data_IF_999208283717
#
_entry.id   IF_999208283717
#
_cell.length_a   1.000
_cell.length_b   1.000
_cell.length_c   1.000
_cell.angle_alpha   90.00
_cell.angle_beta   90.00
_cell.angle_gamma   90.00
#
_symmetry.space_group_name_H-M   'P 1'
#
loop_
_entity.id
_entity.type
_entity.pdbx_description
1 polymer ?
#
# COMPACT_ATOMS: atom_id res chain seq x y z
N UNK A 1 -5.30 24.44 -53.29
CA UNK A 1 -4.21 24.90 -52.32
C UNK A 1 -2.90 23.83 -52.16
N UNK A 2 -2.48 23.12 -53.44
CA UNK A 2 -1.30 22.77 -53.68
C UNK A 2 -0.44 22.82 -54.98
N UNK A 3 -0.14 23.77 -55.16
CA UNK A 3 0.52 24.34 -56.08
C UNK A 3 2.23 24.98 -55.83
N UNK A 4 3.04 24.55 -55.12
CA UNK A 4 4.08 25.38 -54.71
C UNK A 4 5.29 24.33 -54.12
N UNK A 5 5.76 22.84 -55.18
CA UNK A 5 6.88 22.50 -54.33
C UNK A 5 8.16 22.40 -55.58
N UNK A 6 7.44 23.12 -56.93
CA UNK A 6 8.00 22.94 -57.54
C UNK A 6 9.17 24.28 -58.03
N UNK A 7 10.54 23.66 -56.66
CA UNK A 7 11.58 25.13 -56.90
C UNK A 7 12.47 24.98 -55.72
N UNK A 8 12.31 23.71 -54.73
CA UNK A 8 13.27 23.39 -53.90
C UNK A 8 14.20 22.80 -54.59
N UNK A 9 15.62 23.59 -54.87
CA UNK A 9 16.79 23.04 -55.34
C UNK A 9 16.99 21.65 -54.57
N UNK A 10 17.71 20.67 -54.86
CA UNK A 10 18.15 19.42 -54.91
C UNK A 10 18.45 19.65 -53.40
N UNK A 11 19.68 20.13 -53.26
CA UNK A 11 20.46 20.67 -51.65
C UNK A 11 19.01 21.34 -50.54
N UNK A 12 18.41 21.61 -50.89
CA UNK A 12 16.79 21.75 -49.96
C UNK A 12 16.17 20.42 -49.66
N UNK A 13 15.87 19.45 -50.54
CA UNK A 13 15.22 18.35 -50.45
C UNK A 13 15.89 17.41 -49.48
N UNK A 14 17.38 17.47 -49.72
CA UNK A 14 18.53 16.79 -49.05
C UNK A 14 18.43 17.20 -47.82
N UNK A 15 18.61 18.35 -47.71
CA UNK A 15 18.99 18.86 -45.98
C UNK A 15 17.56 18.37 -45.70
N UNK A 16 16.04 18.53 -45.93
CA UNK A 16 14.57 18.42 -45.24
C UNK A 16 14.47 17.12 -45.10
N UNK A 17 15.15 16.13 -45.95
CA UNK A 17 15.03 14.55 -45.65
C UNK A 17 16.29 14.07 -44.76
N UNK A 18 17.36 14.79 -44.34
CA UNK A 18 18.23 14.88 -43.14
C UNK A 18 17.46 15.08 -41.84
N UNK A 19 16.92 16.03 -41.81
CA UNK A 19 16.16 16.73 -40.50
C UNK A 19 15.23 15.58 -40.27
N UNK A 20 14.74 14.96 -40.91
CA UNK A 20 13.56 13.86 -40.73
C UNK A 20 14.31 12.91 -40.73
N UNK A 21 15.29 12.64 -40.94
CA UNK A 21 16.04 11.42 -40.41
C UNK A 21 16.19 10.97 -39.15
N UNK A 22 17.07 12.33 -38.53
CA UNK A 22 17.37 12.85 -37.31
C UNK A 22 16.15 12.82 -36.30
N UNK A 23 15.45 13.92 -36.36
CA UNK A 23 14.07 13.20 -35.76
C UNK A 23 13.40 12.09 -35.70
N UNK A 24 13.16 11.95 -36.43
CA UNK A 24 12.77 9.89 -36.55
C UNK A 24 13.63 9.17 -35.32
N UNK A 25 15.33 9.48 -35.69
CA UNK A 25 16.06 8.43 -34.39
C UNK A 25 16.18 8.98 -33.21
N UNK A 26 15.66 10.39 -33.11
CA UNK A 26 15.80 11.40 -31.82
C UNK A 26 14.73 10.13 -31.05
N UNK A 27 13.22 9.97 -31.78
CA UNK A 27 11.89 9.41 -31.26
C UNK A 27 12.26 8.02 -30.85
N UNK A 28 13.00 7.48 -32.00
CA UNK A 28 13.22 5.90 -32.24
C UNK A 28 14.09 5.81 -30.74
N UNK A 29 15.15 6.77 -30.61
CA UNK A 29 16.25 6.72 -29.13
C UNK A 29 15.42 6.89 -27.60
N UNK A 30 14.59 8.26 -27.80
CA UNK A 30 13.73 8.41 -26.88
C UNK A 30 12.16 6.95 -26.65
N UNK A 31 11.91 5.97 -27.35
CA UNK A 31 11.38 4.95 -27.66
C UNK A 31 12.08 3.43 -27.22
N UNK A 32 13.30 3.54 -27.34
CA UNK A 32 14.03 2.27 -26.61
C UNK A 32 14.81 2.70 -25.27
N UNK A 33 14.60 4.01 -24.94
CA UNK A 33 14.63 4.58 -23.52
C UNK A 33 13.76 3.69 -22.75
N UNK A 34 12.61 3.45 -22.98
CA UNK A 34 11.30 2.50 -21.89
C UNK A 34 11.47 1.41 -22.73
N UNK A 35 12.17 0.57 -23.36
CA UNK A 35 12.30 -0.96 -23.20
C UNK A 35 12.64 -2.03 -21.99
N UNK A 36 13.28 -1.23 -21.07
CA UNK A 36 13.46 -1.69 -19.79
C UNK A 36 12.29 -2.95 -19.82
N UNK A 37 12.68 -4.47 -19.39
CA UNK A 37 11.47 -5.52 -19.14
C UNK A 37 11.35 -5.19 -18.11
N UNK A 38 9.92 -4.55 -17.51
CA UNK A 38 8.69 -4.79 -16.53
C UNK A 38 9.08 -5.95 -15.69
N UNK A 39 9.00 -6.12 -14.70
CA UNK A 39 8.72 -7.51 -13.79
C UNK A 39 8.04 -6.92 -12.85
N UNK A 40 6.70 -7.96 -12.69
CA UNK A 40 5.81 -8.02 -11.78
C UNK A 40 5.70 -8.86 -10.42
N UNK A 41 5.36 -7.69 -9.65
CA UNK A 41 5.40 -8.85 -7.99
C UNK A 41 3.80 -9.12 -7.93
N UNK A 42 3.22 -10.21 -8.06
CA UNK A 42 1.84 -10.14 -7.59
C UNK A 42 1.56 -10.31 -5.90
N UNK A 43 0.88 -9.92 -5.04
CA UNK A 43 0.59 -10.17 -3.90
C UNK A 43 -1.26 -8.92 -3.75
N UNK A 44 -1.42 -8.50 -2.59
CA UNK A 44 -2.60 -7.93 -2.15
C UNK A 44 -2.15 -5.93 -2.83
N UNK A 45 -0.92 -5.72 -2.53
CA UNK A 45 -0.34 -4.48 -3.44
C UNK A 45 0.66 -4.75 -4.55
N UNK A 46 -0.11 -5.27 -5.79
CA UNK A 46 1.43 -5.78 -6.71
C UNK A 46 2.28 -4.51 -7.03
N UNK A 47 3.09 -5.08 -7.54
CA UNK A 47 4.31 -4.13 -7.36
C UNK A 47 5.12 -4.31 -8.98
N UNK A 48 5.23 -3.22 -9.86
CA UNK A 48 6.08 -3.17 -11.13
C UNK A 48 7.10 -2.62 -10.88
N UNK A 49 8.26 -3.47 -11.42
CA UNK A 49 9.94 -2.98 -11.25
C UNK A 49 10.53 -2.38 -12.72
N UNK A 50 10.78 -1.45 -13.19
CA UNK A 50 11.63 -1.25 -14.38
C UNK A 50 12.65 -0.39 -14.22
N UNK A 51 13.87 -1.23 -14.46
CA UNK A 51 15.98 -1.13 -14.58
C UNK A 51 15.11 0.36 -15.57
N UNK A 52 15.65 1.31 -15.36
CA UNK A 52 16.50 2.24 -15.99
C UNK A 52 17.90 2.63 -16.28
N UNK A 53 18.21 3.68 -17.24
CA UNK A 53 19.76 3.79 -16.93
C UNK A 53 20.01 4.18 -16.32
N UNK A 54 21.44 3.84 -16.14
CA UNK A 54 22.62 4.57 -15.34
C UNK A 54 22.59 3.41 -13.96
N UNK A 55 21.48 2.43 -14.19
CA UNK A 55 21.23 1.39 -12.52
C UNK A 55 20.22 1.70 -12.08
N UNK A 56 19.47 2.71 -11.78
CA UNK A 56 18.57 2.81 -11.17
C UNK A 56 17.15 2.21 -11.50
N UNK A 57 16.20 2.51 -10.74
CA UNK A 57 14.93 1.45 -10.48
C UNK A 57 13.69 2.18 -10.77
N UNK A 58 12.50 2.18 -11.28
CA UNK A 58 11.18 2.73 -10.92
C UNK A 58 10.58 1.61 -10.35
N UNK A 59 9.60 1.87 -9.89
CA UNK A 59 8.85 0.82 -8.74
C UNK A 59 7.75 1.53 -9.06
N UNK A 60 6.53 0.79 -9.14
CA UNK A 60 5.21 1.40 -9.11
C UNK A 60 4.55 0.25 -8.28
N UNK A 61 3.95 0.88 -7.11
CA UNK A 61 2.86 -0.15 -6.08
C UNK A 61 1.93 0.70 -6.66
N UNK A 62 0.57 -0.65 -6.61
CA UNK A 62 -0.59 -0.72 -6.61
C UNK A 62 -1.61 -0.73 -5.93
N UNK A 63 -2.54 0.58 -5.52
CA UNK A 63 -3.07 0.77 -4.35
C UNK A 63 -4.50 0.35 -4.46
N UNK A 64 -4.89 -0.16 -5.51
CA UNK A 64 -6.33 0.27 -5.78
C UNK A 64 -7.34 -0.90 -4.91
N UNK A 65 -6.59 -1.51 -4.22
CA UNK A 65 -7.46 -2.79 -2.87
C UNK A 65 -8.04 -1.66 -2.26
N UNK A 66 -7.71 -0.37 -2.08
CA UNK A 66 -7.52 0.32 -0.83
C UNK A 66 -7.74 1.61 -1.70
N UNK A 67 -8.73 2.48 -2.50
CA UNK A 67 -8.93 3.23 -2.80
C UNK A 67 -9.46 4.05 -1.98
N UNK A 68 -8.97 5.68 -2.86
CA UNK A 68 -9.51 6.78 -1.67
C UNK A 68 -8.52 6.88 -0.02
N UNK A 69 -7.12 5.93 -0.28
CA UNK A 69 -6.39 6.01 1.01
C UNK A 69 -5.10 6.36 0.80
N UNK A 70 -4.34 7.79 1.12
CA UNK A 70 -3.74 8.01 0.46
C UNK A 70 -2.08 6.97 1.14
N UNK A 71 -1.01 6.89 0.20
CA UNK A 71 0.23 6.55 0.61
C UNK A 71 1.06 7.62 1.39
N UNK A 72 1.40 7.13 2.38
CA UNK A 72 2.82 7.65 2.97
C UNK A 72 3.82 7.02 2.78
N UNK A 73 4.98 7.25 2.51
CA UNK A 73 6.43 6.78 2.81
C UNK A 73 7.42 7.73 3.71
N UNK A 74 8.36 6.25 4.17
CA UNK A 74 9.09 6.82 5.24
C UNK A 74 10.71 6.67 4.68
N UNK A 75 11.46 8.15 4.45
CA UNK A 75 12.70 8.13 3.67
C UNK A 75 14.02 7.59 4.34
N UNK A 76 14.93 6.76 3.90
CA UNK A 76 15.43 6.33 4.82
C UNK A 76 16.97 7.22 5.60
N UNK A 77 16.08 6.86 7.01
CA UNK A 77 17.09 8.26 7.74
C UNK A 77 18.36 7.86 7.82
N UNK A 78 19.02 7.90 7.30
CA UNK A 78 20.48 7.82 6.90
C UNK A 78 21.35 9.20 6.89
N UNK A 79 22.57 9.60 7.08
CA UNK A 79 23.01 10.44 6.55
C UNK A 79 23.81 10.01 5.19
N UNK A 80 23.97 8.82 4.99
CA UNK A 80 24.51 8.39 3.49
C UNK A 80 23.83 7.26 3.09
N UNK A 81 22.18 7.18 3.10
CA UNK A 81 21.82 6.04 2.63
C UNK A 81 21.82 5.19 1.74
N UNK A 82 21.83 3.92 1.46
CA UNK A 82 22.26 3.06 0.05
C UNK A 82 21.81 3.02 -1.16
N UNK A 83 20.22 3.84 -1.15
CA UNK A 83 19.38 4.46 -1.98
C UNK A 83 18.89 5.55 -1.64
N UNK A 84 19.01 6.40 -2.92
CA UNK A 84 18.01 8.08 -2.48
C UNK A 84 16.78 7.30 -3.62
N UNK A 85 15.47 8.31 -3.49
CA UNK A 85 14.21 8.28 -4.37
C UNK A 85 13.36 9.44 -4.22
N UNK A 86 13.21 9.64 -5.28
CA UNK A 86 11.77 10.60 -5.19
C UNK A 86 10.66 9.76 -5.48
N UNK A 87 8.95 10.06 -4.93
CA UNK A 87 8.01 9.35 -5.01
C UNK A 87 6.64 10.51 -5.95
N UNK A 88 6.07 10.06 -6.74
CA UNK A 88 5.07 10.23 -7.29
C UNK A 88 3.43 9.38 -7.11
N UNK A 89 2.88 10.33 -6.64
CA UNK A 89 1.32 9.64 -6.71
C UNK A 89 0.73 9.72 -7.67
N UNK A 90 -0.41 8.81 -8.48
CA UNK A 90 -0.94 8.98 -9.50
C UNK A 90 -2.21 8.17 -9.36
N UNK A 91 -2.86 8.49 -8.90
CA UNK A 91 -3.99 7.92 -8.26
C UNK A 91 -3.87 6.96 -6.79
N UNK A 92 -4.32 5.84 -7.20
CA UNK A 92 -4.19 4.99 -6.31
C UNK A 92 -2.48 4.89 -6.00
N UNK A 93 -1.98 4.42 -7.07
CA UNK A 93 -0.72 3.78 -7.30
C UNK A 93 0.28 5.00 -7.42
N UNK A 94 1.41 4.58 -6.38
CA UNK A 94 2.60 5.02 -5.91
C UNK A 94 4.07 4.84 -6.49
N UNK A 95 4.66 5.74 -7.73
CA UNK A 95 5.80 5.43 -8.11
C UNK A 95 6.78 6.04 -7.40
N UNK A 96 8.40 5.01 -7.29
CA UNK A 96 9.14 5.42 -6.79
C UNK A 96 10.47 5.49 -8.20
N UNK A 97 11.01 6.38 -8.31
CA UNK A 97 12.49 6.62 -8.98
C UNK A 97 13.48 6.70 -8.05
N UNK A 98 14.28 5.50 -8.09
CA UNK A 98 15.28 4.68 -7.34
C UNK A 98 16.41 4.89 -7.47
N UNK A 99 17.44 5.75 -6.99
CA UNK A 99 18.79 5.66 -7.43
C UNK A 99 19.58 5.21 -6.39
N UNK A 100 20.90 4.12 -7.07
CA UNK A 100 21.32 3.72 -6.21
C UNK A 100 23.06 4.70 -5.72
N UNK A 101 23.30 4.42 -4.54
CA UNK A 101 24.27 5.64 -3.77
C UNK A 101 25.57 4.80 -3.60
N UNK A 102 25.57 3.62 -2.68
CA UNK A 102 26.22 2.89 -2.26
C UNK A 102 26.39 1.27 -2.54
N UNK A 103 27.00 0.41 -2.32
CA UNK A 103 27.23 -0.86 -2.50
C UNK A 103 26.13 -1.17 -1.12
N UNK A 104 25.14 -2.30 -1.25
CA UNK A 104 24.63 -2.56 0.38
C UNK A 104 23.04 -2.62 -0.08
N UNK A 105 22.49 -2.58 1.75
CA UNK A 105 20.36 -3.23 1.27
C UNK A 105 19.72 -1.80 1.64
N UNK A 106 18.83 -1.96 0.71
CA UNK A 106 18.22 -0.31 1.52
C UNK A 106 17.12 -1.19 1.11
N UNK A 107 15.75 -0.44 1.99
CA UNK A 107 14.13 -0.55 2.70
C UNK A 107 13.97 0.82 1.96
N UNK A 108 12.59 0.55 1.57
CA UNK A 108 11.49 1.99 1.40
C UNK A 108 10.30 1.02 1.84
N UNK A 109 9.75 1.61 3.18
CA UNK A 109 8.27 1.63 3.72
C UNK A 109 7.74 2.18 3.43
N UNK A 110 6.54 2.02 3.02
CA UNK A 110 5.28 2.62 1.92
C UNK A 110 4.03 1.93 3.27
N UNK A 111 2.98 2.52 3.98
CA UNK A 111 1.78 2.98 4.48
C UNK A 111 0.66 3.58 4.20
N UNK A 112 0.17 3.14 4.14
CA UNK A 112 -1.61 3.50 3.90
C UNK A 112 -2.09 3.77 4.86
N UNK A 113 -2.38 4.93 5.79
CA UNK A 113 -3.31 5.69 6.92
C UNK A 113 -4.60 5.82 6.54
N UNK A 114 -5.40 4.80 7.20
CA UNK A 114 -6.74 6.28 7.54
C UNK A 114 -6.77 6.65 8.90
N UNK A 115 -7.39 7.85 8.23
CA UNK A 115 -7.30 8.60 9.90
C UNK A 115 -9.38 8.37 9.87
N UNK A 116 -9.22 8.40 11.30
CA UNK A 116 -10.85 7.97 11.68
C UNK A 116 -10.84 8.58 13.18
N UNK A 117 -11.46 9.38 13.23
CA UNK A 117 -11.66 10.69 14.45
C UNK A 117 -10.32 10.66 14.76
N UNK A 118 -9.26 11.76 14.14
CA UNK A 118 -7.93 12.24 14.37
C UNK A 118 -6.83 11.03 15.21
N UNK A 119 -7.64 9.78 14.44
CA UNK A 119 -6.45 8.30 15.17
C UNK A 119 -6.46 8.15 13.56
N UNK A 120 -4.57 7.70 13.58
CA UNK A 120 -4.52 6.84 12.20
C UNK A 120 -4.17 5.05 12.52
N UNK A 121 -5.00 4.90 11.68
CA UNK A 121 -5.02 3.28 11.67
C UNK A 121 -4.56 2.89 10.06
N UNK A 122 -3.04 1.92 10.29
CA UNK A 122 -2.56 1.54 9.37
C UNK A 122 -3.42 0.35 8.90
N UNK A 123 -3.79 0.83 7.35
CA UNK A 123 -4.45 0.20 6.64
C UNK A 123 -3.81 -0.97 6.13
N UNK A 124 -2.53 -1.04 5.51
CA UNK A 124 -1.58 -1.48 4.78
C UNK A 124 -0.16 -1.33 5.05
N UNK A 125 0.83 -1.87 5.25
CA UNK A 125 2.21 -2.01 5.32
C UNK A 125 2.86 -2.48 4.31
N UNK A 126 3.66 -1.81 3.04
CA UNK A 126 5.00 -2.23 2.82
C UNK A 126 6.07 -1.79 2.73
N UNK A 127 6.95 -2.79 2.43
CA UNK A 127 8.03 -3.21 2.58
C UNK A 127 8.69 -2.91 0.77
N UNK A 128 9.33 -2.16 0.75
CA UNK A 128 10.43 -2.33 -0.78
C UNK A 128 11.71 -2.73 -0.67
N UNK A 129 12.25 -3.86 -1.08
CA UNK A 129 13.37 -4.20 -1.22
C UNK A 129 14.50 -4.39 -2.08
N UNK A 130 15.62 -3.49 -2.16
CA UNK A 130 16.38 -2.96 -3.32
C UNK A 130 18.05 -3.33 -2.51
N UNK A 131 18.56 -4.36 -3.51
CA UNK A 131 19.91 -4.40 -3.38
C UNK A 131 21.15 -3.25 -4.27
N UNK A 132 22.04 -2.74 -4.11
CA UNK A 132 22.36 -2.09 -4.69
C UNK A 132 23.62 -2.89 -4.69
N UNK A 133 24.42 -3.76 -5.56
CA UNK A 133 25.95 -3.86 -6.32
C UNK A 133 26.75 -3.25 -7.00
N UNK A 134 27.61 -3.28 -7.05
CA UNK A 134 28.98 -2.75 -8.17
C UNK A 134 29.13 -3.66 -9.09
N UNK A 135 29.01 -3.04 -11.01
CA UNK A 135 29.02 -3.51 -12.30
C UNK A 135 30.68 -2.72 -13.00
N UNK A 136 30.62 -3.64 -14.36
CA UNK A 136 31.59 -2.97 -14.73
C UNK A 136 31.13 -1.52 -15.26
N UNK A 137 29.62 -0.89 -15.33
CA UNK A 137 29.25 0.00 -15.66
C UNK A 137 29.06 1.19 -14.50
N UNK A 138 29.28 1.06 -13.32
CA UNK A 138 28.74 1.45 -11.88
C UNK A 138 27.50 0.72 -10.83
N UNK A 139 27.47 1.38 -9.78
CA UNK A 139 26.19 0.83 -9.23
C UNK A 139 24.96 0.39 -10.40
N UNK A 140 24.36 -0.55 -9.68
CA UNK A 140 23.32 -1.46 -10.20
C UNK A 140 21.90 -1.18 -8.96
N UNK A 141 21.52 -0.52 -8.73
CA UNK A 141 20.06 -1.56 -8.06
C UNK A 141 19.18 -2.29 -8.58
N UNK A 142 19.08 -3.44 -7.58
CA UNK A 142 18.12 -4.43 -8.67
C UNK A 142 16.93 -4.97 -7.09
N UNK A 143 15.94 -5.06 -7.27
CA UNK A 143 14.59 -5.36 -6.83
C UNK A 143 14.53 -6.63 -6.40
N UNK A 144 14.59 -6.89 -4.83
CA UNK A 144 14.59 -8.11 -4.36
C UNK A 144 13.50 -8.91 -3.72
N UNK A 145 12.72 -8.21 -3.28
CA UNK A 145 11.05 -8.90 -2.89
C UNK A 145 10.48 -7.54 -2.19
N UNK A 146 9.00 -8.03 -2.18
CA UNK A 146 8.18 -7.03 -1.15
C UNK A 146 7.78 -8.39 0.14
N UNK A 147 7.58 -7.46 0.81
CA UNK A 147 6.98 -7.79 2.15
C UNK A 147 5.57 -6.71 2.45
N UNK A 148 4.57 -7.47 2.55
CA UNK A 148 3.10 -6.98 2.79
C UNK A 148 2.75 -7.44 4.27
N UNK A 149 2.41 -6.28 4.78
CA UNK A 149 1.41 -6.48 6.15
C UNK A 149 0.09 -5.43 5.43
N UNK A 150 -0.65 -6.00 5.09
CA UNK A 150 -2.19 -5.21 4.90
C UNK A 150 -3.50 -5.79 6.30
N UNK A 151 -3.40 -5.28 6.71
CA UNK A 151 -4.87 -5.25 7.40
C UNK A 151 -6.41 -5.21 6.64
N UNK A 152 -6.24 -6.38 6.37
CA UNK A 152 -7.66 -6.81 5.92
C UNK A 152 -9.30 -6.69 7.17
N UNK A 153 -9.76 -5.45 6.64
CA UNK A 153 -10.84 -5.56 7.92
C UNK A 153 -11.87 -4.34 7.58
N UNK A 154 -13.25 -4.50 8.16
CA UNK A 154 -14.33 -4.13 7.84
C UNK A 154 -14.20 -3.12 8.95
N UNK A 155 -14.37 -1.59 8.19
CA UNK A 155 -15.06 -0.47 8.71
C UNK A 155 -16.40 -0.96 8.92
N UNK A 156 -16.80 0.08 10.25
CA UNK A 156 -17.81 -0.06 11.07
C UNK A 156 -18.71 1.11 10.95
N UNK A 157 -19.83 1.59 10.65
CA UNK A 157 -20.65 2.71 10.69
C UNK A 157 -20.38 3.92 9.78
N UNK A 158 -20.28 4.03 8.42
CA UNK A 158 -19.63 4.95 7.84
C UNK A 158 -20.76 6.13 7.88
N UNK A 159 -21.88 6.28 8.30
CA UNK A 159 -22.90 7.08 8.89
C UNK A 159 -22.68 8.19 9.61
N UNK A 160 -21.84 7.45 10.77
CA UNK A 160 -21.18 8.32 12.43
C UNK A 160 -20.04 8.50 12.45
N UNK A 161 -19.67 9.52 13.45
CA UNK A 161 -18.47 9.91 13.64
C UNK A 161 -17.80 9.09 14.64
N UNK A 162 -17.70 8.21 14.88
CA UNK A 162 -17.20 7.25 15.54
C UNK A 162 -17.25 5.78 14.98
N UNK A 163 -16.03 5.43 13.98
CA UNK A 163 -16.02 4.21 13.77
C UNK A 163 -15.44 2.74 14.65
N UNK A 164 -15.61 1.89 14.56
CA UNK A 164 -14.93 0.54 15.38
C UNK A 164 -14.25 -0.20 14.17
N UNK A 165 -12.92 -0.73 13.99
CA UNK A 165 -12.55 -1.51 12.92
C UNK A 165 -12.55 -2.95 13.27
N UNK A 166 -12.55 -3.89 12.70
CA UNK A 166 -12.43 -5.52 12.62
C UNK A 166 -11.70 -5.79 11.45
N UNK A 167 -10.76 -6.78 12.39
CA UNK A 167 -9.49 -7.67 11.21
C UNK A 167 -9.16 -8.64 11.92
N UNK A 168 -9.37 -9.58 11.60
CA UNK A 168 -8.86 -11.16 12.24
C UNK A 168 -9.54 -11.57 13.41
N UNK A 169 -8.90 -11.59 14.40
CA UNK A 169 -9.55 -11.69 15.63
C UNK A 169 -9.84 -10.53 16.53
N UNK A 170 -9.40 -9.53 15.60
CA UNK A 170 -9.15 -8.34 16.87
C UNK A 170 -10.91 -7.00 16.24
N UNK A 171 -11.25 -6.03 17.60
CA UNK A 171 -11.88 -4.80 17.08
C UNK A 171 -10.70 -3.87 17.47
N UNK A 172 -10.56 -3.22 17.21
CA UNK A 172 -10.10 -1.59 17.15
C UNK A 172 -10.99 -0.39 17.44
N UNK A 173 -10.84 0.28 18.64
CA UNK A 173 -12.07 1.03 18.82
C UNK A 173 -11.03 2.55 18.81
N UNK A 174 -12.20 3.79 18.74
CA UNK A 174 -11.49 5.42 19.30
C UNK A 174 -11.21 4.86 20.55
N UNK A 175 -9.95 5.82 20.35
CA UNK A 175 -9.08 6.39 22.08
C UNK A 175 -10.26 7.02 22.86
N UNK A 176 -11.38 7.86 22.59
CA UNK A 176 -12.30 8.09 22.94
C UNK A 176 -13.75 7.50 22.42
N UNK A 177 -14.63 7.18 23.74
CA UNK A 177 -15.79 6.15 23.67
C UNK A 177 -16.40 5.87 24.65
N UNK A 178 -17.53 5.15 25.18
CA UNK A 178 -18.05 4.42 25.26
C UNK A 178 -18.05 3.28 25.68
N UNK A 179 -17.26 2.92 24.24
CA UNK A 179 -17.31 1.53 23.15
C UNK A 179 -16.96 0.37 24.62
N UNK A 180 -17.64 -0.70 24.47
CA UNK A 180 -17.80 -2.36 25.16
C UNK A 180 -18.17 -3.64 24.48
N UNK A 181 -16.95 -4.36 24.21
CA UNK A 181 -17.42 -5.76 24.04
C UNK A 181 -18.36 -6.86 24.56
N UNK A 182 -19.40 -6.90 24.37
CA UNK A 182 -20.16 -8.06 25.82
C UNK A 182 -20.71 -9.66 24.56
N UNK A 183 -20.87 -10.40 25.67
CA UNK A 183 -21.33 -11.59 24.91
C UNK A 183 -22.98 -11.16 24.76
N UNK A 184 -23.39 -12.00 23.66
CA UNK A 184 -25.05 -11.73 23.12
C UNK A 184 -25.93 -12.25 24.17
N UNK A 185 -25.64 -13.60 25.20
CA UNK A 185 -26.16 -14.38 26.07
C UNK A 185 -26.18 -14.06 27.21
N UNK A 186 -25.42 -13.05 28.14
CA UNK A 186 -25.40 -12.73 29.02
C UNK A 186 -25.50 -10.79 29.34
N UNK A 187 -25.24 -10.52 27.96
CA UNK A 187 -24.72 -9.11 28.10
C UNK A 187 -23.86 -8.41 29.04
N UNK A 188 -22.57 -9.65 29.40
CA UNK A 188 -21.21 -9.29 30.39
C UNK A 188 -20.15 -9.22 28.97
N UNK A 189 -19.12 -8.69 30.10
CA UNK A 189 -17.98 -8.92 29.74
C UNK A 189 -17.23 -10.36 29.24
N UNK A 190 -17.19 -10.95 28.15
CA UNK A 190 -16.21 -12.35 27.90
C UNK A 190 -15.23 -12.14 28.55
N UNK A 191 -14.53 -12.18 29.85
CA UNK A 191 -13.57 -12.50 30.08
C UNK A 191 -12.64 -13.40 29.86
N UNK A 192 -12.82 -14.57 29.57
CA UNK A 192 -12.82 -15.81 29.30
C UNK A 192 -11.60 -15.95 27.70
N UNK A 193 -12.61 -15.24 27.21
CA UNK A 193 -12.42 -15.38 25.91
C UNK A 193 -11.88 -14.50 25.05
N UNK A 194 -11.97 -12.80 25.79
CA UNK A 194 -11.24 -11.44 25.31
C UNK A 194 -10.55 -10.94 26.26
N UNK A 195 -9.09 -10.76 25.03
CA UNK A 195 -8.25 -9.72 26.19
C UNK A 195 -8.77 -8.40 25.54
N UNK A 196 -8.56 -7.27 26.70
CA UNK A 196 -8.45 -6.22 26.36
C UNK A 196 -7.12 -5.87 26.05
N UNK A 197 -7.11 -4.59 25.62
CA UNK A 197 -6.05 -4.05 25.76
C UNK A 197 -5.72 -2.23 25.02
N UNK A 198 -4.41 -1.77 25.17
CA UNK A 198 -4.82 -0.08 25.02
C UNK A 198 -3.12 -0.31 24.23
N UNK A 199 -3.55 0.60 22.66
CA UNK A 199 -2.41 0.71 21.41
C UNK A 199 -1.47 1.47 22.03
N UNK A 200 -0.61 1.75 21.35
CA UNK A 200 0.55 3.14 21.81
C UNK A 200 0.04 4.02 21.47
N UNK A 201 -0.90 4.45 20.68
CA UNK A 201 -2.11 5.91 20.78
C UNK A 201 -2.80 5.58 21.37
N UNK A 202 -3.13 4.98 22.34
CA UNK A 202 -4.16 5.06 23.45
C UNK A 202 -5.48 4.58 23.10
N UNK A 203 -5.85 3.94 21.97
CA UNK A 203 -7.00 3.26 21.53
C UNK A 203 -7.01 2.05 22.13
N UNK A 204 -8.32 1.82 22.26
CA UNK A 204 -8.58 0.41 22.82
C UNK A 204 -8.58 -0.52 21.92
N UNK A 205 -8.65 -1.70 22.07
CA UNK A 205 -8.89 -2.87 21.27
C UNK A 205 -9.61 -4.08 22.36
N UNK A 206 -10.49 -4.77 21.56
CA UNK A 206 -10.47 -6.19 21.94
C UNK A 206 -9.85 -7.34 21.16
N UNK A 207 -9.47 -8.53 21.70
CA UNK A 207 -8.93 -9.23 20.46
C UNK A 207 -9.92 -10.52 21.25
N UNK A 208 -10.18 -11.72 20.59
CA UNK A 208 -10.87 -12.89 21.05
C UNK A 208 -9.92 -13.52 20.96
N UNK A 209 -9.01 -14.58 22.09
CA UNK A 209 -8.23 -15.31 22.24
C UNK A 209 -8.51 -16.40 21.97
N UNK A 210 -9.97 -17.35 21.99
CA UNK A 210 -9.99 -18.66 22.52
C UNK A 210 -11.80 -18.57 22.17
N UNK A 211 -12.12 -19.60 21.66
CA UNK A 211 -13.56 -19.92 21.39
C UNK A 211 -14.05 -20.66 22.86
N UNK A 212 -15.73 -21.08 22.64
CA UNK A 212 -15.90 -22.26 23.43
C UNK A 212 -15.76 -23.13 22.60
N UNK A 213 -16.12 -24.14 23.76
CA UNK A 213 -16.88 -25.38 23.02
C UNK A 213 -17.28 -25.70 21.70
N UNK A 214 -18.32 -24.91 21.38
CA UNK A 214 -19.45 -24.50 20.31
C UNK A 214 -18.64 -23.87 19.04
N UNK A 215 -17.48 -23.90 19.42
CA UNK A 215 -16.95 -23.42 18.15
C UNK A 215 -17.67 -21.97 17.52
N UNK A 216 -17.84 -20.83 18.30
CA UNK A 216 -18.48 -19.92 17.42
C UNK A 216 -18.67 -19.53 18.76
N UNK A 217 -18.38 -17.85 18.68
CA UNK A 217 -18.95 -16.67 20.08
C UNK A 217 -19.53 -15.65 19.50
N UNK A 218 -20.97 -15.28 20.24
CA UNK A 218 -21.93 -14.52 19.91
C UNK A 218 -21.51 -12.99 20.84
N UNK A 219 -20.87 -12.05 19.90
CA UNK A 219 -20.85 -10.60 20.71
C UNK A 219 -21.53 -9.94 20.26
N UNK A 220 -21.56 -8.61 20.92
CA UNK A 220 -22.21 -8.04 21.05
C UNK A 220 -21.26 -6.44 21.38
N UNK A 221 -21.09 -5.69 20.06
CA UNK A 221 -20.02 -4.16 20.41
C UNK A 221 -20.94 -2.88 20.35
N UNK A 222 -21.19 -2.46 21.66
CA UNK A 222 -22.31 -1.09 22.12
C UNK A 222 -21.50 -0.16 22.61
N UNK A 223 -22.44 0.88 22.08
CA UNK A 223 -21.89 2.30 21.91
C UNK A 223 -23.23 2.82 22.96
N UNK A 224 -23.17 2.99 24.54
CA UNK A 224 -24.50 3.65 25.11
C UNK A 224 -24.81 5.14 24.71
N UNK A 225 -23.58 5.70 24.77
CA UNK A 225 -23.81 7.38 24.39
C UNK A 225 -24.10 7.64 22.70
N UNK A 226 -23.93 6.08 21.84
CA UNK A 226 -24.41 6.80 20.21
C UNK A 226 -25.94 5.64 20.09
N UNK A 227 -26.08 5.30 21.38
CA UNK A 227 -27.55 4.47 21.02
C UNK A 227 -27.13 3.23 20.33
N UNK A 228 -25.95 2.97 20.01
CA UNK A 228 -25.47 1.77 18.57
C UNK A 228 -24.99 0.35 19.35
N UNK A 229 -25.47 -0.29 19.06
CA UNK A 229 -25.41 -2.06 18.84
C UNK A 229 -25.16 -3.21 17.52
N UNK A 230 -23.75 -3.63 17.46
CA UNK A 230 -23.41 -4.12 16.80
C UNK A 230 -23.15 -5.20 17.20
N UNK A 231 -23.78 -6.84 16.31
CA UNK A 231 -23.96 -7.85 16.41
C UNK A 231 -22.34 -8.45 15.83
N UNK A 232 -21.61 -8.94 16.02
CA UNK A 232 -20.85 -9.85 15.70
C UNK A 232 -20.37 -11.43 16.20
N UNK A 233 -19.67 -11.68 15.02
CA UNK A 233 -19.64 -13.71 15.18
C UNK A 233 -17.86 -13.76 15.88
N UNK A 234 -17.89 -14.36 16.29
CA UNK A 234 -16.58 -14.53 16.15
C UNK A 234 -16.31 -16.17 16.11
N UNK A 235 -15.32 -16.83 15.26
CA UNK A 235 -15.74 -18.24 14.58
C UNK A 235 -14.38 -19.06 14.10
N UNK A 236 -14.23 -19.66 14.04
CA UNK A 236 -12.63 -20.41 12.99
C UNK A 236 -13.13 -20.40 12.01
N UNK A 237 -11.82 -19.44 10.78
CA UNK A 237 -12.11 -19.85 9.37
C UNK A 237 -11.73 -21.51 8.49
N UNK A 238 -11.55 -21.34 7.36
CA UNK A 238 -11.27 -22.38 7.03
C UNK A 238 -9.54 -22.93 7.13
N UNK A 239 -8.97 -21.70 7.59
CA UNK A 239 -7.55 -21.72 7.97
C UNK A 239 -7.18 -22.41 9.29
N UNK A 240 -8.38 -22.24 9.79
CA UNK A 240 -8.38 -22.56 11.74
C UNK A 240 -7.92 -21.61 12.24
N UNK A 241 -7.93 -20.14 12.03
CA UNK A 241 -7.65 -18.91 12.54
C UNK A 241 -9.15 -18.21 13.34
N UNK A 242 -9.45 -18.21 14.34
CA UNK A 242 -10.15 -17.21 14.69
C UNK A 242 -10.70 -15.79 13.44
N UNK A 243 -11.34 -15.57 13.49
CA UNK A 243 -12.01 -14.19 12.65
C UNK A 243 -13.35 -13.58 13.65
N UNK A 244 -13.33 -12.24 13.43
CA UNK A 244 -14.78 -11.47 13.61
C UNK A 244 -15.28 -10.74 12.47
N UNK A 245 -16.38 -11.15 12.23
CA UNK A 245 -17.54 -11.08 10.95
C UNK A 245 -18.39 -9.80 11.99
N UNK A 246 -19.36 -9.37 11.10
CA UNK A 246 -20.76 -8.75 11.53
C UNK A 246 -21.93 -9.92 11.38
N UNK A 247 -22.53 -9.88 12.35
CA UNK A 247 -23.79 -11.01 12.37
C UNK A 247 -24.89 -10.40 11.61
N UNK A 248 -25.74 -11.12 10.78
CA UNK A 248 -26.83 -10.15 10.12
C UNK A 248 -28.31 -10.37 11.15
#
# INVERSE_FOLDING_TARGET
MLTKIAGLGKQKLIAIGVGILALIIIVILLITDQLGSTVKYDGQYPVSVKSQKGGSLKITLDGSLTAGIPWEYETPEEENPVITYSAKTSGENITFDVTPNKVGYGKIKVTKRRTINEIDFPVAEVYLEVVVSEKSYGLQADFVTKSEKAIDGELGADDTEQPYYLTENWVYLPADGDWRLVEASTLERPKQYVSVGICDNGSRYYRVDYLPEEQQLDLILKSEGLGQEIKLKALYNDKNQIILEKAE
#
